data_IF_217121479890
#
_entry.id   IF_217121479890
#
_cell.length_a   1.000
_cell.length_b   1.000
_cell.length_c   1.000
_cell.angle_alpha   90.00
_cell.angle_beta   90.00
_cell.angle_gamma   90.00
#
_symmetry.space_group_name_H-M   'P 1'
#
loop_
_entity.id
_entity.type
_entity.pdbx_description
1 polymer ?
#
# COMPACT_ATOMS: atom_id res chain seq x y z
N UNK A 1 -15.44 42.84 6.97
CA UNK A 1 -15.75 41.22 7.10
C UNK A 1 -15.66 40.34 5.50
N UNK A 2 -15.95 40.59 4.29
CA UNK A 2 -15.61 40.37 2.81
C UNK A 2 -13.88 39.91 2.34
N UNK A 3 -13.38 41.41 2.96
CA UNK A 3 -11.71 41.21 2.59
C UNK A 3 -11.10 40.35 3.25
N UNK A 4 -11.75 40.14 4.88
CA UNK A 4 -10.82 39.20 5.91
C UNK A 4 -11.21 37.63 5.19
N UNK A 5 -12.22 37.46 4.96
CA UNK A 5 -12.63 35.84 4.25
C UNK A 5 -11.91 36.21 3.06
N UNK A 6 -11.44 36.76 2.07
CA UNK A 6 -11.24 36.60 0.83
C UNK A 6 -9.21 36.81 1.31
N UNK A 7 -8.58 37.31 2.39
CA UNK A 7 -7.33 37.13 2.39
C UNK A 7 -7.50 36.04 3.51
N UNK A 8 -7.77 34.93 4.50
CA UNK A 8 -7.72 33.85 4.58
C UNK A 8 -7.96 32.60 3.44
N UNK A 9 -9.00 32.87 2.34
CA UNK A 9 -8.91 32.07 1.39
C UNK A 9 -8.07 31.99 0.64
N UNK A 10 -7.51 33.37 0.37
CA UNK A 10 -6.04 33.57 -0.52
C UNK A 10 -5.07 32.28 0.31
N UNK A 11 -4.82 32.97 1.48
CA UNK A 11 -3.73 32.37 2.15
C UNK A 11 -4.39 30.56 2.32
N UNK A 12 -5.30 29.95 2.70
CA UNK A 12 -5.44 28.43 2.59
C UNK A 12 -5.10 27.81 1.51
N UNK A 13 -4.91 28.34 0.48
CA UNK A 13 -4.86 28.40 -1.01
C UNK A 13 -3.59 27.61 -1.08
N UNK A 14 -2.87 28.97 -1.17
CA UNK A 14 -1.28 29.03 -1.18
C UNK A 14 -0.63 27.92 0.08
N UNK A 15 -1.24 27.80 1.22
CA UNK A 15 -1.04 26.64 2.02
C UNK A 15 -1.12 25.06 1.40
N UNK A 16 -2.25 25.27 0.65
CA UNK A 16 -2.59 23.86 0.38
C UNK A 16 -1.65 23.31 -1.16
N UNK A 17 -1.27 23.96 -1.97
CA UNK A 17 -0.54 24.07 -3.24
C UNK A 17 1.26 24.03 -1.99
N UNK A 18 1.76 24.48 -1.40
CA UNK A 18 2.91 23.85 -0.63
C UNK A 18 2.47 22.60 0.01
N UNK A 19 1.60 22.09 0.07
CA UNK A 19 1.27 20.54 0.96
C UNK A 19 0.99 19.36 0.11
N UNK A 20 0.96 20.00 -1.36
CA UNK A 20 0.79 19.24 -2.76
C UNK A 20 1.90 18.81 -3.06
N UNK A 21 2.54 17.58 -2.50
CA UNK A 21 3.62 17.10 -3.10
C UNK A 21 3.10 16.14 -4.42
N UNK A 22 3.86 16.56 -5.61
CA UNK A 22 4.01 15.94 -6.44
C UNK A 22 4.47 14.39 -7.01
N UNK A 23 3.34 13.90 -6.72
CA UNK A 23 4.10 12.24 -6.41
C UNK A 23 4.71 12.34 -7.43
N UNK A 24 4.11 12.64 -8.55
CA UNK A 24 5.29 12.09 -10.63
C UNK A 24 6.91 12.35 -10.09
N UNK A 25 6.82 13.70 -9.12
CA UNK A 25 8.07 14.11 -8.73
C UNK A 25 9.31 13.13 -8.06
N UNK A 26 8.65 12.01 -7.50
CA UNK A 26 8.79 11.43 -6.93
C UNK A 26 9.64 10.11 -7.75
N UNK A 27 8.56 9.59 -8.64
CA UNK A 27 8.88 8.69 -9.57
C UNK A 27 10.17 9.22 -10.74
N UNK A 28 10.06 10.58 -10.83
CA UNK A 28 10.43 10.93 -11.97
C UNK A 28 12.22 11.36 -11.89
N UNK A 29 12.57 11.25 -10.37
CA UNK A 29 13.77 11.24 -9.76
C UNK A 29 14.95 10.44 -10.50
N UNK A 30 16.55 11.17 -10.21
CA UNK A 30 17.48 10.40 -11.01
C UNK A 30 17.60 9.03 -10.18
N UNK A 31 17.32 9.11 -8.77
CA UNK A 31 17.37 7.63 -7.91
C UNK A 31 16.84 6.57 -8.84
N UNK A 32 15.25 6.74 -8.78
CA UNK A 32 14.21 5.84 -9.53
C UNK A 32 14.08 5.32 -11.29
N UNK A 33 15.17 6.33 -11.96
CA UNK A 33 15.09 5.94 -12.93
C UNK A 33 16.52 5.14 -13.39
N UNK A 34 17.60 4.88 -12.49
CA UNK A 34 18.30 4.06 -12.31
C UNK A 34 18.15 2.52 -12.39
N UNK A 35 17.08 1.94 -12.23
CA UNK A 35 16.26 0.73 -12.80
C UNK A 35 14.76 0.46 -11.92
N UNK A 36 14.37 -0.70 -12.51
CA UNK A 36 12.86 -0.77 -11.81
C UNK A 36 13.11 -1.02 -10.25
N UNK A 37 14.00 -1.62 -9.82
CA UNK A 37 14.42 -1.78 -8.39
C UNK A 37 13.90 -0.31 -7.75
N UNK A 38 14.58 0.61 -8.12
CA UNK A 38 14.87 1.70 -7.56
C UNK A 38 13.47 2.62 -7.61
N UNK A 39 12.68 2.22 -8.77
CA UNK A 39 11.55 3.01 -9.03
C UNK A 39 10.58 2.46 -8.18
N UNK A 40 10.22 1.23 -8.03
CA UNK A 40 9.36 0.91 -7.47
C UNK A 40 9.41 0.87 -6.12
N UNK A 41 10.44 1.64 -5.42
CA UNK A 41 10.91 2.20 -4.01
C UNK A 41 10.34 3.22 -4.09
N UNK A 42 10.44 4.49 -5.10
CA UNK A 42 9.76 5.96 -4.64
C UNK A 42 8.72 6.26 -4.05
N UNK A 43 7.73 5.13 -4.58
CA UNK A 43 6.88 5.91 -4.28
C UNK A 43 5.62 4.41 -4.86
N UNK A 44 4.63 3.95 -3.84
CA UNK A 44 2.94 3.40 -4.61
C UNK A 44 2.54 3.30 -5.72
N UNK A 45 2.52 4.29 -6.05
CA UNK A 45 1.97 4.97 -7.39
C UNK A 45 3.20 4.58 -8.55
N UNK A 46 4.29 4.69 -8.65
CA UNK A 46 5.48 4.87 -9.40
C UNK A 46 5.20 3.43 -9.79
N UNK A 47 5.29 3.41 -11.21
CA UNK A 47 5.00 2.21 -12.66
C UNK A 47 6.84 2.52 -13.32
N UNK A 48 6.77 0.82 -13.75
CA UNK A 48 8.49 0.97 -14.68
C UNK A 48 7.92 0.69 -16.07
N UNK A 49 8.29 1.08 -17.69
CA UNK A 49 7.88 0.86 -18.46
C UNK A 49 9.19 -0.42 -18.68
N UNK A 50 8.75 -1.66 -19.01
CA UNK A 50 9.41 -2.80 -19.44
C UNK A 50 10.02 -2.95 -21.08
N UNK A 51 9.33 -1.66 -21.85
CA UNK A 51 9.60 -1.94 -23.77
C UNK A 51 11.28 -1.48 -24.03
N UNK A 52 11.60 -2.05 -24.44
CA UNK A 52 13.08 -1.78 -24.58
C UNK A 52 13.14 -0.65 -25.75
N UNK A 53 12.18 -0.37 -26.23
CA UNK A 53 11.93 0.08 -27.83
C UNK A 53 11.28 1.96 -26.96
N UNK A 54 11.11 1.98 -25.37
CA UNK A 54 10.28 3.09 -24.99
C UNK A 54 11.31 4.52 -25.54
N UNK A 55 10.78 5.63 -26.39
CA UNK A 55 11.65 7.02 -26.86
C UNK A 55 11.13 7.41 -25.40
N UNK A 56 11.91 8.32 -24.45
CA UNK A 56 11.96 9.15 -23.55
C UNK A 56 12.94 9.36 -22.33
N UNK A 57 12.66 10.02 -21.73
CA UNK A 57 13.88 10.03 -20.63
C UNK A 57 13.89 9.34 -19.51
N UNK A 58 12.78 8.61 -18.97
CA UNK A 58 12.93 7.74 -17.94
C UNK A 58 11.55 6.48 -17.98
N UNK A 59 12.35 5.50 -17.67
CA UNK A 59 11.49 4.04 -17.75
C UNK A 59 10.40 4.16 -16.37
N UNK A 60 10.65 5.49 -15.40
CA UNK A 60 9.84 5.68 -14.60
C UNK A 60 8.89 6.48 -14.20
N UNK A 61 7.79 6.22 -14.39
CA UNK A 61 7.16 7.46 -13.82
C UNK A 61 5.52 7.16 -13.09
N UNK A 62 4.47 7.93 -13.01
CA UNK A 62 3.45 7.67 -12.30
C UNK A 62 2.76 6.88 -12.95
N UNK A 63 2.09 5.47 -12.71
CA UNK A 63 1.19 4.51 -13.80
C UNK A 63 0.19 4.83 -14.57
N UNK A 64 -0.50 5.99 -13.64
CA UNK A 64 -1.54 6.95 -15.25
C UNK A 64 -0.61 7.22 -16.23
N UNK A 65 0.81 7.59 -15.84
CA UNK A 65 1.09 8.43 -16.83
C UNK A 65 2.00 7.71 -18.32
N UNK A 66 1.41 6.82 -18.04
CA UNK A 66 1.85 5.22 -19.13
C UNK A 66 0.70 4.74 -20.50
N UNK A 67 -0.52 5.56 -20.00
CA UNK A 67 -1.41 5.46 -20.72
C UNK A 67 -1.28 6.17 -22.28
N UNK A 68 -1.13 4.92 -23.59
CA UNK A 68 -0.38 5.19 -24.80
C UNK A 68 0.77 5.30 -24.74
N UNK A 69 1.46 5.57 -24.02
CA UNK A 69 3.36 5.48 -23.80
C UNK A 69 3.85 4.47 -24.08
N UNK A 70 3.59 2.95 -23.20
CA UNK A 70 3.57 1.37 -22.76
C UNK A 70 2.43 0.94 -22.78
N UNK A 71 2.86 -0.37 -23.59
CA UNK A 71 1.69 -1.50 -23.82
C UNK A 71 1.66 -1.79 -22.15
N UNK A 72 -0.38 -2.21 -22.14
CA UNK A 72 -0.32 -1.94 -20.99
C UNK A 72 0.21 -3.58 -19.88
N UNK A 73 0.63 -4.48 -21.13
CA UNK A 73 1.60 -5.70 -20.73
C UNK A 73 2.51 -5.53 -19.82
N UNK A 74 3.39 -4.82 -20.40
CA UNK A 74 4.81 -3.97 -20.16
C UNK A 74 4.50 -3.39 -19.12
N UNK A 75 3.84 -2.86 -18.47
CA UNK A 75 3.99 -1.50 -17.33
C UNK A 75 4.25 -2.79 -16.25
N UNK A 76 5.33 -2.71 -15.69
CA UNK A 76 5.70 -3.31 -14.00
C UNK A 76 5.50 -2.27 -12.79
N UNK A 77 4.20 -2.48 -12.40
CA UNK A 77 3.88 -2.34 -11.28
C UNK A 77 3.66 -3.32 -10.12
N UNK A 78 4.04 -3.79 -9.30
CA UNK A 78 3.71 -4.80 -8.31
C UNK A 78 2.44 -4.26 -7.78
N UNK A 79 1.68 -4.79 -7.11
CA UNK A 79 0.65 -4.84 -6.00
C UNK A 79 0.38 -5.20 -5.04
N UNK A 80 0.09 -4.97 -3.86
CA UNK A 80 0.23 -5.20 -2.20
C UNK A 80 -0.98 -5.93 -2.24
N UNK A 81 -0.84 -7.17 -1.59
CA UNK A 81 -1.76 -8.14 -1.68
C UNK A 81 -1.79 -8.80 -0.30
N UNK A 82 -2.50 -9.38 0.50
CA UNK A 82 -2.91 -10.05 1.35
C UNK A 82 -4.17 -11.15 0.73
N UNK A 83 -3.70 -12.07 0.98
CA UNK A 83 -4.26 -14.01 0.99
C UNK A 83 -4.38 -14.87 2.26
N UNK A 84 -5.19 -14.89 2.39
CA UNK A 84 -5.53 -16.45 3.72
C UNK A 84 -5.03 -17.33 3.20
N UNK A 85 -4.29 -18.72 3.60
CA UNK A 85 -4.26 -19.78 3.18
C UNK A 85 -5.38 -20.50 4.04
N UNK A 86 -6.47 -21.04 3.09
CA UNK A 86 -7.64 -21.63 4.37
C UNK A 86 -7.01 -23.15 4.89
N UNK A 87 -6.15 -23.70 4.42
CA UNK A 87 -5.56 -25.16 5.06
C UNK A 87 -4.77 -24.61 6.17
N UNK A 88 -4.37 -24.07 6.23
CA UNK A 88 -3.66 -23.22 7.86
C UNK A 88 -4.20 -22.51 8.53
N UNK A 89 -5.72 -22.27 8.51
CA UNK A 89 -6.62 -21.74 9.18
C UNK A 89 -7.64 -22.69 9.09
N UNK A 90 -8.08 -22.41 10.94
CA UNK A 90 -8.74 -23.55 11.19
C UNK A 90 -10.26 -22.30 11.87
N UNK A 91 -11.57 -22.26 11.69
CA UNK A 91 -12.46 -21.49 11.80
C UNK A 91 -12.61 -21.31 13.76
N UNK A 92 -12.58 -19.58 13.68
CA UNK A 92 -13.10 -19.85 15.20
C UNK A 92 -14.31 -20.58 16.22
N UNK A 93 -13.43 -20.71 17.35
CA UNK A 93 -14.18 -21.88 17.87
C UNK A 93 -14.03 -23.43 18.30
N UNK A 94 -13.86 -23.79 16.68
CA UNK A 94 -13.32 -24.81 16.14
C UNK A 94 -11.85 -25.60 17.38
N UNK A 95 -11.75 -26.97 17.52
CA UNK A 95 -10.55 -27.34 18.40
C UNK A 95 -9.69 -27.75 17.23
N UNK A 96 -8.15 -27.18 17.72
CA UNK A 96 -7.20 -27.77 17.49
C UNK A 96 -7.07 -29.01 17.02
N UNK A 97 -5.75 -29.67 16.29
CA UNK A 97 -5.33 -31.33 16.45
C UNK A 97 -5.13 -32.16 17.74
N UNK A 98 -4.72 -31.17 18.48
CA UNK A 98 -5.07 -32.03 19.98
C UNK A 98 -6.54 -32.56 20.54
N UNK A 99 -6.84 -31.55 20.15
CA UNK A 99 -8.98 -32.07 20.40
C UNK A 99 -9.17 -31.34 21.69
N UNK A 100 -8.23 -30.63 22.22
CA UNK A 100 -8.90 -29.66 23.55
C UNK A 100 -8.12 -28.22 23.89
N UNK A 101 -7.32 -27.62 22.45
CA UNK A 101 -7.45 -26.38 22.66
C UNK A 101 -8.16 -25.51 21.52
N UNK A 102 -8.51 -24.76 21.66
CA UNK A 102 -10.03 -23.87 21.23
C UNK A 102 -8.81 -22.68 20.23
N UNK A 103 -9.73 -22.39 19.64
CA UNK A 103 -9.23 -21.62 18.00
C UNK A 103 -10.07 -19.93 18.23
N UNK A 104 -9.08 -19.12 19.18
CA UNK A 104 -9.55 -17.79 19.28
C UNK A 104 -9.23 -17.12 18.88
N UNK A 105 -8.54 -16.57 17.36
CA UNK A 105 -7.89 -16.06 16.43
C UNK A 105 -8.23 -16.72 15.22
N UNK A 106 -8.90 -16.19 14.47
CA UNK A 106 -9.18 -16.39 12.79
C UNK A 106 -8.54 -14.80 12.16
N UNK A 107 -8.04 -14.58 10.94
CA UNK A 107 -7.07 -15.87 10.85
C UNK A 107 -6.29 -16.17 11.64
N UNK A 108 -5.45 -17.70 11.63
CA UNK A 108 -3.85 -17.85 12.32
C UNK A 108 -2.72 -17.45 11.79
N UNK A 109 -3.56 -17.72 9.80
CA UNK A 109 -2.03 -17.24 9.33
C UNK A 109 -2.44 -16.62 8.07
N UNK A 110 -1.82 -15.44 7.29
CA UNK A 110 -1.56 -14.68 6.53
C UNK A 110 -0.43 -14.19 5.77
N UNK A 111 -0.60 -14.83 4.54
CA UNK A 111 0.63 -14.05 3.73
C UNK A 111 0.09 -12.76 3.34
N UNK A 112 1.25 -11.99 3.38
CA UNK A 112 1.64 -10.56 2.83
C UNK A 112 2.35 -10.38 1.62
N UNK A 113 2.38 -9.84 0.58
CA UNK A 113 2.94 -9.31 -0.15
C UNK A 113 3.13 -7.74 -0.70
N UNK A 114 4.16 -6.87 -0.15
CA UNK A 114 3.92 -5.47 0.26
C UNK A 114 4.69 -4.54 -1.49
N UNK A 115 3.92 -3.57 -1.80
CA UNK A 115 4.60 -3.00 -2.65
C UNK A 115 5.16 -1.55 -1.44
N UNK A 116 6.72 -1.61 -1.97
CA UNK A 116 7.28 -0.44 -0.73
C UNK A 116 6.10 0.51 -0.42
N UNK A 117 6.04 1.21 0.37
CA UNK A 117 5.48 2.91 0.95
C UNK A 117 3.61 2.64 0.56
N UNK A 118 3.30 1.35 0.40
CA UNK A 118 1.74 1.02 0.45
C UNK A 118 1.22 0.32 1.81
N UNK A 119 0.05 0.52 1.73
CA UNK A 119 -0.67 0.22 2.96
C UNK A 119 -2.09 -0.59 2.54
N UNK A 120 -1.84 -1.97 3.56
CA UNK A 120 -3.20 -3.18 3.72
C UNK A 120 -4.02 -2.90 4.42
N UNK A 121 -5.39 -2.85 4.94
CA UNK A 121 -5.92 -3.26 6.00
C UNK A 121 -6.53 -4.40 6.34
N UNK A 122 -6.38 -5.60 7.09
CA UNK A 122 -7.12 -6.90 6.66
C UNK A 122 -8.38 -7.15 8.30
N UNK A 123 -9.12 -7.29 8.37
CA UNK A 123 -10.09 -7.66 9.46
C UNK A 123 -9.69 -9.15 9.81
N UNK A 124 -9.71 -9.09 11.12
CA UNK A 124 -9.29 -10.49 12.12
C UNK A 124 -10.55 -10.55 13.20
N UNK A 125 -10.88 -11.33 13.77
CA UNK A 125 -11.66 -12.19 14.42
C UNK A 125 -11.37 -12.55 15.92
N UNK A 126 -11.59 -12.29 17.17
CA UNK A 126 -10.97 -12.61 18.05
C UNK A 126 -12.70 -13.30 18.91
N UNK A 127 -12.24 -14.15 19.36
CA UNK A 127 -13.17 -14.63 20.39
C UNK A 127 -12.66 -14.96 21.83
N UNK A 128 -13.13 -14.00 22.61
CA UNK A 128 -12.63 -14.03 23.52
C UNK A 128 -13.30 -15.43 24.44
N UNK A 129 -12.54 -16.22 25.09
CA UNK A 129 -13.31 -17.22 25.90
C UNK A 129 -12.50 -16.12 27.51
N UNK A 130 -13.60 -16.11 28.16
CA UNK A 130 -13.57 -15.07 29.23
C UNK A 130 -12.34 -15.89 30.54
N UNK A 131 -11.05 -15.83 30.15
CA UNK A 131 -10.24 -16.51 31.44
C UNK A 131 -8.63 -16.02 31.21
N UNK A 132 -8.09 -14.84 30.77
CA UNK A 132 -7.20 -14.28 30.64
C UNK A 132 -6.84 -13.09 30.67
N UNK A 133 -6.65 -12.55 32.05
CA UNK A 133 -5.96 -11.18 32.42
C UNK A 133 -5.15 -10.17 31.54
N UNK A 134 -4.64 -10.62 30.36
CA UNK A 134 -4.19 -8.66 29.96
C UNK A 134 -3.38 -9.31 28.58
N UNK A 135 -4.48 -9.62 27.67
CA UNK A 135 -4.21 -9.17 26.11
C UNK A 135 -3.91 -7.64 26.05
N UNK A 136 -2.72 -6.99 25.86
CA UNK A 136 -2.68 -5.50 25.35
C UNK A 136 -2.81 -5.16 24.13
N UNK A 137 -3.57 -5.34 22.69
CA UNK A 137 -3.46 -4.95 21.65
C UNK A 137 -2.58 -4.13 21.36
N UNK A 138 -0.86 -3.81 21.14
CA UNK A 138 -0.24 -2.72 20.69
C UNK A 138 0.65 -2.63 19.13
N UNK A 139 -0.49 -2.25 18.34
CA UNK A 139 0.26 -2.45 16.86
C UNK A 139 0.33 -0.80 16.72
N UNK A 140 1.39 -0.34 16.64
CA UNK A 140 1.91 0.70 16.31
C UNK A 140 2.44 1.14 15.22
#
# INVERSE_FOLDING_TARGET
MKSHIYSLLALFIVIADVFAKDVRKLCTNTLGSRSCGQCIKQHPDCAWCLDPHLVGPSRCDLKSEFQGKCAPSLIYSPTTEVRIVPQNNLPLGSKQADGVTIVQLEPQQVVLRMKPGNHKFYNYLISYLISHPNFVTSMK
#
